data_IF_429964818293
#
_entry.id   IF_429964818293
#
_cell.length_a   1.000
_cell.length_b   1.000
_cell.length_c   1.000
_cell.angle_alpha   90.00
_cell.angle_beta   90.00
_cell.angle_gamma   90.00
#
_symmetry.space_group_name_H-M   'P 1'
#
loop_
_entity.id
_entity.type
_entity.pdbx_description
1 polymer ?
#
# COMPACT_ATOMS: atom_id res chain seq x y z
N UNK A 1 -22.68 4.02 -30.09
CA UNK A 1 -21.99 5.55 -29.65
C UNK A 1 -21.14 5.67 -28.77
N UNK A 2 -20.42 5.89 -28.58
CA UNK A 2 -19.22 5.71 -27.59
C UNK A 2 -19.52 7.00 -26.44
N UNK A 3 -20.01 7.28 -25.28
CA UNK A 3 -19.98 8.48 -24.45
C UNK A 3 -18.69 8.50 -23.71
N UNK A 4 -17.70 9.73 -23.86
CA UNK A 4 -16.19 9.98 -23.21
C UNK A 4 -16.88 10.49 -22.26
N UNK A 5 -16.25 9.31 -20.88
CA UNK A 5 -16.55 10.19 -19.25
C UNK A 5 -15.30 10.50 -18.57
N UNK A 6 -15.37 11.69 -18.29
CA UNK A 6 -14.15 12.16 -17.64
C UNK A 6 -14.42 11.49 -15.95
N UNK A 7 -13.59 10.55 -15.41
CA UNK A 7 -13.57 10.06 -13.88
C UNK A 7 -12.85 10.46 -12.95
N UNK A 8 -11.40 11.29 -13.34
CA UNK A 8 -10.58 11.83 -12.77
C UNK A 8 -10.10 13.05 -13.30
N UNK A 9 -9.86 14.24 -12.37
CA UNK A 9 -9.01 15.58 -12.97
C UNK A 9 -8.27 15.58 -11.59
N UNK A 10 -7.25 15.59 -11.37
CA UNK A 10 -6.18 15.56 -10.22
C UNK A 10 -5.00 16.20 -10.38
N UNK A 11 -4.67 17.35 -9.80
CA UNK A 11 -3.01 18.18 -9.61
C UNK A 11 -2.93 17.01 -8.47
N UNK A 12 -1.77 16.85 -8.12
CA UNK A 12 -1.05 16.16 -6.84
C UNK A 12 0.63 16.80 -7.20
N UNK A 13 0.87 16.55 -5.34
CA UNK A 13 2.33 17.36 -5.22
C UNK A 13 2.80 16.70 -4.50
N UNK A 14 4.25 15.60 -4.48
CA UNK A 14 4.80 15.12 -3.65
C UNK A 14 5.95 16.00 -3.21
N UNK A 15 6.26 15.59 -1.53
CA UNK A 15 7.77 15.63 -0.70
C UNK A 15 7.24 15.41 0.24
N UNK A 16 8.51 15.16 0.95
CA UNK A 16 9.10 14.49 1.74
C UNK A 16 8.08 13.48 2.18
N UNK A 17 7.29 12.60 1.46
CA UNK A 17 6.73 11.47 1.75
C UNK A 17 5.08 11.79 1.82
N UNK A 18 5.24 13.02 2.16
CA UNK A 18 3.83 13.65 2.27
C UNK A 18 2.85 13.69 0.39
N UNK A 19 1.80 13.40 -0.12
CA UNK A 19 1.16 13.73 -0.95
C UNK A 19 0.23 14.77 -1.10
N UNK A 20 0.27 15.54 -1.84
CA UNK A 20 -1.03 16.50 -1.61
C UNK A 20 -1.66 16.81 -2.62
N UNK A 21 -2.76 16.48 -3.00
CA UNK A 21 -3.76 16.77 -4.13
C UNK A 21 -4.90 17.29 -4.42
N UNK A 22 -5.22 18.22 -5.22
CA UNK A 22 -6.66 18.80 -5.28
C UNK A 22 -7.23 18.34 -6.60
N UNK A 23 -9.07 18.64 -6.50
CA UNK A 23 -9.48 18.43 -7.77
C UNK A 23 -10.30 17.24 -7.50
N UNK A 24 -10.89 16.65 -8.88
CA UNK A 24 -11.89 15.29 -8.59
C UNK A 24 -11.31 14.19 -8.74
N UNK A 25 -11.74 13.35 -7.37
CA UNK A 25 -10.80 12.11 -7.41
C UNK A 25 -11.77 11.21 -6.17
N UNK A 26 -11.05 10.37 -6.75
CA UNK A 26 -11.81 8.74 -5.65
C UNK A 26 -11.10 8.75 -4.28
N UNK A 27 -12.03 8.98 -3.37
CA UNK A 27 -10.94 8.71 -1.82
C UNK A 27 -10.19 7.59 -1.51
N UNK A 28 -9.44 7.54 -1.04
CA UNK A 28 -8.38 6.66 -0.18
C UNK A 28 -8.92 6.02 0.98
N UNK A 29 -9.96 4.92 0.92
CA UNK A 29 -10.58 4.32 1.96
C UNK A 29 -9.54 3.14 2.34
N UNK A 30 -9.88 2.85 3.83
CA UNK A 30 -9.27 1.58 4.19
C UNK A 30 -9.67 0.33 3.85
N UNK A 31 -10.87 -0.06 3.48
CA UNK A 31 -11.61 -0.57 2.46
C UNK A 31 -12.13 -0.63 1.24
N UNK A 32 -11.64 -0.93 0.17
CA UNK A 32 -12.43 -0.63 -0.98
C UNK A 32 -13.67 -0.62 -1.03
N UNK A 33 -14.54 -0.77 -0.52
CA UNK A 33 -15.68 -0.53 -0.53
C UNK A 33 -15.94 1.07 0.00
N UNK A 34 -15.44 1.32 0.88
CA UNK A 34 -15.79 3.25 1.63
C UNK A 34 -15.00 3.86 0.53
N UNK A 35 -14.76 3.51 -0.65
CA UNK A 35 -14.20 5.25 -1.18
C UNK A 35 -15.26 5.62 -1.93
N UNK A 36 -15.24 7.07 -1.70
CA UNK A 36 -16.28 7.64 -1.95
C UNK A 36 -15.68 9.04 -3.29
N UNK A 37 -16.12 9.32 -4.53
CA UNK A 37 -15.78 9.68 -5.83
C UNK A 37 -15.93 11.98 -5.26
N UNK A 38 -15.13 12.51 -5.15
CA UNK A 38 -15.43 14.00 -4.34
C UNK A 38 -14.91 15.04 -5.13
N UNK A 39 -15.12 16.23 -4.91
CA UNK A 39 -14.42 17.25 -6.01
C UNK A 39 -13.87 18.23 -4.51
N UNK A 40 -12.27 17.82 -4.13
CA UNK A 40 -11.70 18.52 -2.89
C UNK A 40 -10.09 18.67 -3.15
N UNK A 41 -9.87 18.34 -1.72
CA UNK A 41 -8.41 18.70 -1.56
C UNK A 41 -8.16 17.33 -0.12
N UNK A 42 -7.04 16.44 -0.97
CA UNK A 42 -5.86 15.67 0.26
C UNK A 42 -5.08 15.58 0.82
N UNK A 43 -4.53 14.99 1.86
CA UNK A 43 -2.83 14.86 1.73
C UNK A 43 -2.89 13.37 2.31
N UNK A 44 -1.98 12.39 1.84
CA UNK A 44 -1.70 11.69 2.46
C UNK A 44 -0.01 10.93 2.10
N UNK A 45 -0.29 9.81 2.41
CA UNK A 45 1.36 8.93 2.20
C UNK A 45 1.69 8.73 0.90
N UNK A 46 2.71 9.32 0.57
CA UNK A 46 3.01 9.79 -1.01
C UNK A 46 4.26 8.31 -1.30
N UNK A 47 3.37 7.71 -2.54
CA UNK A 47 4.23 6.49 -2.77
C UNK A 47 5.53 6.79 -3.95
N UNK A 48 5.72 7.82 -3.94
CA UNK A 48 6.57 7.85 -5.50
C UNK A 48 7.72 9.15 -5.07
N UNK A 49 8.21 9.44 -4.02
CA UNK A 49 8.88 10.44 -3.18
C UNK A 49 10.02 9.93 -2.14
N UNK A 50 9.72 8.19 -2.24
CA UNK A 50 10.35 7.42 -1.32
C UNK A 50 11.04 6.06 -2.39
N UNK A 51 12.27 6.41 -2.79
CA UNK A 51 12.95 5.55 -3.37
C UNK A 51 13.06 4.10 -2.90
N UNK A 52 12.65 3.97 -1.63
CA UNK A 52 12.91 3.13 -0.81
C UNK A 52 11.78 1.85 -0.66
N UNK A 53 10.66 2.17 -1.39
CA UNK A 53 9.16 2.03 -1.06
C UNK A 53 9.14 0.29 -1.91
N UNK A 54 10.41 0.26 -3.12
CA UNK A 54 10.19 -1.10 -3.47
C UNK A 54 10.70 -1.93 -2.51
N UNK A 55 11.60 -1.92 -1.69
CA UNK A 55 11.74 -2.49 -0.52
C UNK A 55 11.39 -2.91 0.91
N UNK A 56 9.99 -1.55 0.51
CA UNK A 56 9.06 -1.38 2.05
C UNK A 56 8.26 -1.62 1.67
N UNK A 57 7.50 -2.05 0.50
CA UNK A 57 6.36 -3.11 0.27
C UNK A 57 6.57 -4.72 0.35
N UNK A 58 8.30 -4.92 0.56
CA UNK A 58 8.66 -6.43 0.84
C UNK A 58 8.95 -6.28 2.14
N UNK A 59 9.24 -7.42 2.46
CA UNK A 59 9.39 -8.06 3.77
C UNK A 59 10.89 -7.76 4.32
N UNK A 60 11.14 -7.48 5.73
CA UNK A 60 12.85 -6.89 5.41
C UNK A 60 13.17 -8.33 5.72
N UNK A 61 14.24 -8.52 4.73
CA UNK A 61 15.97 -9.88 5.06
C UNK A 61 16.88 -9.07 5.79
N UNK A 62 16.52 -9.75 7.20
CA UNK A 62 17.59 -9.46 7.93
C UNK A 62 18.62 -10.49 7.93
N UNK A 63 20.11 -10.66 7.77
CA UNK A 63 21.30 -11.39 8.30
C UNK A 63 22.45 -10.59 8.42
N UNK A 64 22.89 -11.57 10.03
CA UNK A 64 24.38 -11.35 10.39
C UNK A 64 25.20 -11.65 9.51
N UNK A 65 26.24 -10.77 9.43
CA UNK A 65 27.60 -11.18 8.91
C UNK A 65 28.79 -11.13 9.35
N UNK A 66 29.39 -11.87 9.37
CA UNK A 66 30.96 -11.84 10.65
C UNK A 66 31.65 -11.12 10.03
N UNK A 67 31.76 -11.22 8.70
CA UNK A 67 32.98 -10.19 7.72
C UNK A 67 31.71 -9.94 6.61
N UNK A 68 32.83 -8.93 5.91
CA UNK A 68 31.97 -8.14 4.54
C UNK A 68 31.95 -9.42 3.78
N UNK A 69 30.74 -9.41 3.02
CA UNK A 69 30.82 -10.29 1.93
C UNK A 69 29.44 -10.09 1.02
N UNK A 70 29.89 -11.07 0.33
CA UNK A 70 28.67 -10.56 -1.13
C UNK A 70 27.94 -11.84 -1.14
N UNK A 71 26.57 -10.97 -1.28
CA UNK A 71 25.14 -11.53 -0.87
C UNK A 71 24.45 -11.75 -2.13
N UNK A 72 24.10 -12.91 -2.63
CA UNK A 72 23.09 -12.95 -3.88
C UNK A 72 22.10 -13.74 -3.34
N UNK A 73 21.20 -13.01 -3.56
CA UNK A 73 19.54 -12.98 -3.32
C UNK A 73 19.14 -13.83 -4.79
N UNK A 74 18.55 -15.01 -4.45
CA UNK A 74 18.01 -16.01 -5.16
C UNK A 74 16.34 -16.31 -4.95
N UNK A 75 15.66 -16.48 -6.58
CA UNK A 75 14.42 -16.62 -6.34
C UNK A 75 14.09 -17.82 -6.84
N UNK A 76 13.69 -18.72 -6.70
CA UNK A 76 13.66 -20.58 -7.17
C UNK A 76 15.00 -20.96 -7.82
N UNK A 77 16.39 -20.96 -7.24
CA UNK A 77 17.39 -21.09 -7.80
C UNK A 77 18.01 -20.42 -8.31
N UNK A 78 17.22 -18.57 -9.28
CA UNK A 78 17.97 -17.98 -10.55
C UNK A 78 18.47 -16.33 -9.13
N UNK A 79 19.34 -15.78 -9.92
CA UNK A 79 20.28 -14.81 -9.04
C UNK A 79 19.27 -13.69 -9.23
N UNK A 80 18.55 -13.14 -8.61
CA UNK A 80 17.58 -12.36 -8.66
C UNK A 80 18.66 -10.60 -8.61
N UNK A 81 19.42 -10.28 -7.61
CA UNK A 81 20.56 -9.31 -7.50
C UNK A 81 21.68 -9.99 -6.67
N UNK A 82 22.67 -9.42 -6.93
CA UNK A 82 23.73 -9.51 -6.28
C UNK A 82 24.09 -8.18 -5.42
N UNK A 83 24.73 -8.26 -3.92
CA UNK A 83 25.72 -6.97 -3.54
C UNK A 83 25.95 -7.04 -2.46
N UNK A 84 27.40 -6.72 -2.32
CA UNK A 84 28.38 -6.53 -1.72
C UNK A 84 28.12 -5.55 -0.17
N UNK A 85 28.07 -6.22 1.09
CA UNK A 85 27.67 -5.67 2.22
C UNK A 85 28.63 -5.84 3.26
N UNK A 86 28.80 -4.70 3.62
CA UNK A 86 30.20 -4.63 5.22
C UNK A 86 29.40 -5.99 6.34
N UNK A 87 30.35 -6.25 7.76
CA UNK A 87 30.50 -6.99 8.61
C UNK A 87 29.23 -6.07 9.50
N UNK A 88 28.89 -7.23 10.21
CA UNK A 88 27.29 -6.93 11.18
C UNK A 88 25.99 -7.02 10.87
N UNK A 89 24.76 -6.73 11.50
CA UNK A 89 23.92 -7.07 11.17
C UNK A 89 23.15 -6.20 9.16
N UNK A 90 22.56 -6.98 8.38
CA UNK A 90 22.58 -6.19 7.38
C UNK A 90 20.83 -6.34 7.15
N UNK A 91 20.59 -5.49 6.69
CA UNK A 91 19.14 -5.48 5.50
C UNK A 91 19.12 -5.93 4.32
N UNK A 92 19.02 -6.74 3.62
CA UNK A 92 19.51 -7.10 1.95
C UNK A 92 18.27 -6.63 1.03
N UNK A 93 19.28 -5.73 0.72
CA UNK A 93 18.05 -4.72 -0.86
C UNK A 93 17.14 -5.85 -1.36
N UNK A 94 16.06 -5.77 -1.25
CA UNK A 94 15.13 -6.97 -2.35
C UNK A 94 14.30 -5.97 -3.20
N UNK A 95 14.70 -5.29 -3.31
CA UNK A 95 14.19 -4.09 -4.65
C UNK A 95 13.94 -4.62 -5.39
N UNK A 96 14.34 -5.84 -6.09
CA UNK A 96 14.44 -5.93 -7.73
C UNK A 96 13.34 -7.71 -7.35
N UNK A 97 12.78 -7.96 -6.01
CA UNK A 97 12.23 -8.89 -6.25
C UNK A 97 10.48 -9.02 -6.81
N UNK A 98 9.95 -9.80 -7.16
CA UNK A 98 8.99 -9.21 -7.66
C UNK A 98 7.87 -9.38 -6.46
N UNK A 99 7.05 -8.66 -6.88
CA UNK A 99 5.11 -8.87 -6.20
C UNK A 99 4.64 -10.50 -6.05
N UNK A 100 4.70 -10.82 -4.59
CA UNK A 100 3.94 -12.28 -4.14
C UNK A 100 5.00 -13.12 -2.64
N UNK A 101 4.41 -13.94 -2.26
CA UNK A 101 4.61 -14.19 -1.00
C UNK A 101 5.83 -16.22 -1.15
N UNK A 102 6.95 -15.74 -1.32
CA UNK A 102 7.50 -17.39 -1.56
C UNK A 102 8.95 -16.83 -0.63
N UNK A 103 10.14 -18.43 -0.18
CA UNK A 103 11.41 -18.47 0.55
C UNK A 103 11.87 -17.58 -1.11
N UNK A 104 12.93 -16.90 -0.33
CA UNK A 104 14.58 -16.65 -1.07
C UNK A 104 15.63 -17.20 -0.57
N UNK A 105 16.79 -17.44 -1.39
CA UNK A 105 17.93 -17.70 -0.72
C UNK A 105 18.89 -16.95 -0.63
N UNK A 106 19.21 -16.69 0.53
CA UNK A 106 21.00 -15.79 0.46
C UNK A 106 22.05 -16.55 0.27
N UNK A 107 22.72 -16.81 -0.82
CA UNK A 107 23.95 -17.46 -1.08
C UNK A 107 24.99 -16.51 -0.35
N UNK A 108 25.31 -16.55 0.65
CA UNK A 108 26.82 -15.32 0.72
C UNK A 108 27.59 -15.84 0.98
N UNK A 109 28.70 -15.36 0.34
CA UNK A 109 30.21 -15.84 -0.13
C UNK A 109 31.23 -14.63 1.06
N UNK A 110 31.86 -14.89 1.75
CA UNK A 110 32.70 -14.48 2.71
C UNK A 110 34.09 -14.23 1.75
N UNK A 111 34.51 -13.18 2.20
CA UNK A 111 36.20 -12.82 1.57
C UNK A 111 37.05 -13.70 1.20
N UNK A 112 36.93 -14.99 2.77
CA UNK A 112 37.77 -15.88 2.70
C UNK A 112 37.59 -17.24 1.90
N UNK A 113 36.55 -17.21 1.13
CA UNK A 113 35.98 -18.43 0.33
C UNK A 113 35.42 -18.88 0.57
N UNK A 114 34.68 -19.06 2.14
CA UNK A 114 33.49 -19.50 3.13
C UNK A 114 32.18 -19.07 2.57
N UNK A 115 31.29 -20.50 1.72
CA UNK A 115 30.22 -19.73 1.39
C UNK A 115 28.87 -20.31 2.07
N UNK A 116 28.05 -19.65 2.61
CA UNK A 116 27.01 -20.16 3.26
C UNK A 116 25.13 -19.94 2.53
N UNK A 117 24.22 -20.71 2.33
CA UNK A 117 23.32 -20.37 1.90
C UNK A 117 22.31 -20.19 3.25
N UNK A 118 21.30 -19.56 3.31
CA UNK A 118 20.64 -19.27 4.05
C UNK A 118 18.78 -18.77 3.44
N UNK A 119 17.90 -19.58 4.03
CA UNK A 119 16.53 -19.66 3.24
C UNK A 119 15.66 -18.79 4.40
N UNK A 120 14.90 -17.79 3.46
CA UNK A 120 14.27 -16.51 4.22
C UNK A 120 12.55 -16.50 3.46
N UNK A 121 11.82 -16.64 4.53
CA UNK A 121 10.40 -16.38 3.80
C UNK A 121 10.49 -14.68 3.64
N UNK A 122 9.96 -14.17 2.12
CA UNK A 122 9.59 -13.27 1.66
C UNK A 122 8.36 -12.71 1.18
N UNK A 123 7.62 -11.64 1.76
CA UNK A 123 5.99 -10.98 0.80
C UNK A 123 6.26 -9.72 0.20
N UNK A 124 6.31 -9.51 -0.75
CA UNK A 124 5.97 -8.09 -1.53
C UNK A 124 4.45 -7.83 -1.80
N UNK A 125 3.73 -6.41 -1.37
CA UNK A 125 2.58 -6.77 -1.92
C UNK A 125 2.32 -5.28 -1.61
N UNK A 126 1.65 -4.81 -2.57
CA UNK A 126 1.09 -3.16 -2.45
C UNK A 126 -0.08 -3.12 -1.55
N UNK A 127 -0.69 -4.04 -1.27
CA UNK A 127 -1.75 -4.19 0.11
C UNK A 127 -1.12 -4.20 0.96
N UNK A 128 -0.01 -4.78 1.43
CA UNK A 128 0.33 -4.42 2.28
C UNK A 128 1.31 -3.39 2.88
N UNK A 129 0.72 -2.27 4.01
CA UNK A 129 1.57 -1.09 3.81
C UNK A 129 2.80 -1.32 4.14
N UNK A 130 4.05 -0.28 3.65
CA UNK A 130 5.61 -0.44 3.82
C UNK A 130 5.67 -0.93 5.55
N UNK A 131 6.88 -1.98 5.49
CA UNK A 131 7.54 -1.47 6.70
C UNK A 131 7.75 -0.23 7.70
N UNK A 132 7.48 -0.18 9.21
CA UNK A 132 7.90 0.72 9.89
C UNK A 132 6.70 2.13 9.92
N UNK A 133 5.92 1.97 9.05
CA UNK A 133 5.34 3.45 9.22
C UNK A 133 4.22 2.99 8.24
N UNK A 134 2.99 3.41 9.23
CA UNK A 134 1.38 3.37 8.27
C UNK A 134 1.17 4.08 7.53
N UNK A 135 0.79 3.88 6.16
CA UNK A 135 0.02 4.35 4.98
C UNK A 135 -1.11 4.98 5.80
N UNK A 136 -1.38 6.48 5.77
CA UNK A 136 -2.76 7.29 6.24
C UNK A 136 -2.95 8.25 4.55
N UNK A 137 -4.31 8.61 5.29
CA UNK A 137 -5.08 9.39 4.18
C UNK A 137 -5.95 10.43 5.16
N UNK A 138 -5.73 11.72 4.98
CA UNK A 138 -7.23 12.81 4.94
C UNK A 138 -7.51 13.51 3.81
N UNK A 139 -8.60 13.38 3.72
CA UNK A 139 -9.17 13.84 2.03
C UNK A 139 -10.50 14.50 3.12
N UNK A 140 -10.60 15.70 1.66
CA UNK A 140 -12.42 16.52 2.51
C UNK A 140 -12.34 17.39 1.14
N UNK A 141 -14.28 16.99 0.81
CA UNK A 141 -14.57 17.93 -0.24
C UNK A 141 -16.37 17.49 -0.47
N UNK A 142 -16.54 17.82 -1.81
CA UNK A 142 -18.14 17.67 -1.78
C UNK A 142 -18.57 16.49 -2.60
N UNK A 143 -19.51 15.86 -2.29
CA UNK A 143 -19.99 14.56 -2.73
C UNK A 143 -19.99 14.44 -4.02
N UNK A 144 -19.81 13.33 -5.05
CA UNK A 144 -20.30 13.16 -6.20
C UNK A 144 -22.01 13.08 -6.44
N UNK A 145 -22.57 13.62 -7.06
CA UNK A 145 -24.04 13.60 -7.39
C UNK A 145 -24.36 12.51 -8.20
N UNK A 146 -24.51 11.15 -7.68
CA UNK A 146 -24.63 10.02 -8.24
C UNK A 146 -26.14 10.01 -9.61
N UNK A 147 -26.85 11.30 -8.81
CA UNK A 147 -28.47 10.81 -9.66
C UNK A 147 -28.10 11.54 -11.42
N UNK A 148 -27.05 12.38 -11.55
CA UNK A 148 -26.66 13.05 -13.16
C UNK A 148 -25.74 12.09 -13.79
N UNK A 149 -25.92 11.09 -14.24
CA UNK A 149 -25.45 10.45 -14.90
C UNK A 149 -24.89 11.17 -16.32
N UNK A 150 -25.66 12.03 -16.79
CA UNK A 150 -25.63 12.40 -18.29
C UNK A 150 -25.10 13.55 -18.91
N UNK A 151 -23.90 14.15 -18.07
CA UNK A 151 -22.84 14.79 -18.78
C UNK A 151 -21.59 14.43 -18.88
N UNK A 152 -21.12 14.72 -19.46
CA UNK A 152 -19.64 14.52 -20.27
C UNK A 152 -18.54 14.76 -18.96
N UNK A 153 -19.01 15.55 -18.28
CA UNK A 153 -18.17 15.85 -17.02
C UNK A 153 -19.13 15.76 -15.77
N UNK A 154 -18.13 15.26 -14.84
CA UNK A 154 -19.08 14.89 -13.25
C UNK A 154 -19.85 15.75 -13.01
N UNK A 155 -21.00 15.66 -12.30
CA UNK A 155 -21.89 16.99 -11.03
C UNK A 155 -21.24 16.20 -9.79
N UNK A 156 -20.69 17.50 -8.69
CA UNK A 156 -21.11 17.43 -7.33
C UNK A 156 -22.08 18.09 -6.83
N UNK A 157 -22.41 16.91 -5.37
CA UNK A 157 -23.50 17.91 -4.55
C UNK A 157 -23.06 18.88 -3.95
N UNK A 158 -23.99 19.51 -3.12
CA UNK A 158 -23.20 20.89 -1.86
C UNK A 158 -23.19 19.94 -0.48
N UNK A 159 -22.43 18.25 -0.54
CA UNK A 159 -22.94 17.95 0.80
C UNK A 159 -21.53 17.71 0.73
N UNK A 160 -20.39 18.27 2.12
CA UNK A 160 -19.38 17.78 2.34
C UNK A 160 -19.11 16.77 2.87
N UNK A 161 -18.02 15.91 2.95
CA UNK A 161 -17.60 15.00 3.72
C UNK A 161 -16.00 15.67 4.23
N UNK A 162 -15.91 14.63 4.93
CA UNK A 162 -14.43 14.66 5.66
C UNK A 162 -13.82 13.17 5.68
N UNK A 163 -12.63 12.54 5.71
CA UNK A 163 -12.56 11.54 5.34
C UNK A 163 -11.03 11.35 5.57
N UNK A 164 -11.00 9.88 7.04
CA UNK A 164 -9.52 9.61 7.59
C UNK A 164 -9.31 8.19 7.26
N UNK A 165 -8.09 7.69 6.80
CA UNK A 165 -7.77 6.49 7.04
C UNK A 165 -6.43 5.84 7.16
N UNK A 166 -6.33 4.92 7.64
CA UNK A 166 -4.98 4.58 7.73
C UNK A 166 -4.84 3.15 8.16
N UNK A 167 -3.94 2.46 7.37
CA UNK A 167 -3.52 1.16 7.26
C UNK A 167 -2.23 1.17 7.90
N UNK A 168 -1.90 -0.49 8.72
CA UNK A 168 -0.64 -0.87 9.10
C UNK A 168 -0.13 -1.98 9.14
N UNK A 169 0.81 -2.07 8.91
CA UNK A 169 1.89 -3.56 8.74
C UNK A 169 1.86 -4.00 10.14
N UNK A 170 1.04 -5.30 10.82
CA UNK A 170 1.41 -5.58 11.67
C UNK A 170 2.30 -6.95 12.15
N UNK A 171 2.56 -7.74 10.61
CA UNK A 171 3.33 -8.28 10.31
C UNK A 171 3.97 -8.60 8.80
N UNK A 172 5.02 -8.79 8.11
CA UNK A 172 5.01 -9.25 6.78
C UNK A 172 3.61 -9.63 6.08
N UNK A 173 3.15 -10.93 6.80
CA UNK A 173 1.98 -11.32 6.29
C UNK A 173 0.72 -10.81 6.13
N UNK A 174 0.58 -9.50 7.40
CA UNK A 174 -0.73 -8.92 8.36
C UNK A 174 -1.20 -7.81 7.79
N UNK A 175 -1.88 -7.08 7.48
CA UNK A 175 -2.04 -5.73 7.53
C UNK A 175 -3.43 -5.55 7.96
N UNK A 176 -3.85 -4.38 8.58
CA UNK A 176 -5.01 -4.11 8.92
C UNK A 176 -5.40 -2.14 9.04
N UNK A 177 -6.48 -1.93 8.20
CA UNK A 177 -6.67 -0.61 7.77
C UNK A 177 -8.00 -0.44 8.53
N UNK A 178 -8.13 1.15 9.10
CA UNK A 178 -9.23 1.05 9.76
C UNK A 178 -9.66 2.83 8.85
N UNK A 179 -10.60 2.78 8.53
CA UNK A 179 -11.30 4.46 8.27
C UNK A 179 -12.52 4.70 8.91
N UNK A 180 -12.65 6.55 9.01
CA UNK A 180 -13.60 6.75 8.83
C UNK A 180 -14.28 8.29 7.70
N UNK A 181 -14.96 8.05 7.90
CA UNK A 181 -15.76 8.85 6.40
C UNK A 181 -16.79 9.85 7.41
N UNK A 182 -17.37 11.37 7.87
CA UNK A 182 -18.54 11.93 7.86
C UNK A 182 -18.67 12.73 7.27
N UNK A 183 -19.91 12.23 6.63
CA UNK A 183 -20.58 13.31 5.55
C UNK A 183 -21.88 13.47 6.47
N UNK A 184 -23.46 14.71 5.60
CA UNK A 184 -24.25 14.70 6.57
C UNK A 184 -25.45 13.86 5.73
N UNK A 185 -25.89 12.75 6.82
CA UNK A 185 -26.41 11.31 6.45
C UNK A 185 -26.13 10.39 6.29
N UNK A 186 -24.98 10.59 6.33
CA UNK A 186 -24.16 8.77 5.81
C UNK A 186 -22.85 8.42 6.56
N UNK A 187 -22.46 9.18 7.65
CA UNK A 187 -21.39 8.80 8.13
C UNK A 187 -21.23 7.07 8.67
N UNK A 188 -19.67 7.18 8.54
CA UNK A 188 -19.26 5.17 8.48
C UNK A 188 -18.02 5.11 8.90
N UNK A 189 -17.34 3.79 9.32
CA UNK A 189 -16.60 3.53 9.57
C UNK A 189 -16.36 2.14 8.70
N UNK A 190 -14.91 2.33 8.48
CA UNK A 190 -14.47 1.00 7.31
C UNK A 190 -12.96 0.14 8.37
N UNK A 191 -13.33 -0.88 8.22
CA UNK A 191 -12.21 -1.57 8.33
C UNK A 191 -11.93 -2.71 7.15
N UNK A 192 -10.48 -3.56 7.34
CA UNK A 192 -10.10 -4.23 6.55
C UNK A 192 -9.22 -4.71 6.81
N UNK A 193 -9.15 -6.13 6.96
CA UNK A 193 -7.96 -7.09 6.74
C UNK A 193 -7.56 -7.89 5.70
N UNK A 194 -6.12 -7.47 5.85
CA UNK A 194 -5.36 -8.55 4.54
C UNK A 194 -4.36 -9.34 5.33
N UNK A 195 -4.57 -10.61 4.92
CA UNK A 195 -3.12 -11.59 5.20
C UNK A 195 -3.09 -12.32 4.00
N UNK A 196 -1.74 -12.99 3.63
CA UNK A 196 -1.23 -13.07 2.54
C UNK A 196 0.31 -14.08 2.70
N UNK A 197 0.05 -15.17 2.58
CA UNK A 197 0.80 -16.54 2.73
C UNK A 197 1.26 -16.88 1.26
N UNK A 198 2.38 -17.90 0.73
CA UNK A 198 2.57 -18.45 -0.47
C UNK A 198 1.69 -19.35 -1.14
N UNK A 199 0.28 -19.71 0.30
CA UNK A 199 -0.57 -20.46 -0.82
C UNK A 199 -2.13 -19.66 -0.71
N UNK A 200 -1.99 -19.02 0.32
CA UNK A 200 -3.79 -18.31 0.71
C UNK A 200 -3.39 -16.81 0.48
N UNK A 201 -4.09 -16.00 -0.06
CA UNK A 201 -4.59 -14.75 -0.14
C UNK A 201 -5.63 -14.42 0.68
N UNK A 202 -6.23 -13.44 1.49
CA UNK A 202 -7.01 -13.24 2.16
C UNK A 202 -7.16 -11.94 2.23
N UNK A 203 -8.59 -11.49 2.22
CA UNK A 203 -9.44 -9.83 2.18
C UNK A 203 -10.44 -10.13 2.69
N UNK A 204 -10.36 -8.91 4.14
CA UNK A 204 -11.84 -8.98 4.58
C UNK A 204 -12.15 -7.24 4.63
N UNK A 205 -13.07 -7.25 4.19
CA UNK A 205 -13.78 -5.70 4.13
C UNK A 205 -15.09 -5.58 5.11
N UNK A 206 -15.06 -4.59 6.22
CA UNK A 206 -16.53 -4.37 7.01
C UNK A 206 -16.77 -2.86 6.87
N UNK A 207 -17.71 -2.51 6.64
CA UNK A 207 -18.20 -0.64 6.80
C UNK A 207 -19.30 -0.89 6.86
N UNK A 208 -19.39 0.05 8.49
CA UNK A 208 -20.70 0.41 9.35
C UNK A 208 -20.70 1.70 9.40
N UNK A 209 -22.25 1.98 9.06
CA UNK A 209 -22.55 3.92 9.03
C UNK A 209 -24.01 3.36 9.85
N UNK A 210 -24.52 5.05 9.68
CA UNK A 210 -25.56 4.85 10.91
C UNK A 210 -27.15 3.93 10.41
N UNK A 211 -26.97 4.07 9.61
CA UNK A 211 -28.29 3.26 8.71
C UNK A 211 -28.12 1.58 9.01
N UNK A 212 -26.67 1.18 9.28
CA UNK A 212 -26.58 -0.73 9.25
C UNK A 212 -25.44 -0.71 8.53
N UNK A 213 -25.25 -2.23 8.17
CA UNK A 213 -23.74 -2.74 7.41
C UNK A 213 -24.44 -2.56 5.89
N UNK A 214 -23.36 -1.92 5.66
CA UNK A 214 -22.98 -1.65 4.12
C UNK A 214 -22.58 -2.32 3.11
N UNK A 215 -21.73 -3.72 4.25
CA UNK A 215 -21.07 -4.41 3.07
C UNK A 215 -19.99 -5.41 3.46
N UNK A 216 -20.12 -6.87 3.09
CA UNK A 216 -18.91 -7.59 3.61
C UNK A 216 -18.36 -7.68 1.83
N UNK A 217 -16.59 -7.73 1.85
CA UNK A 217 -16.14 -8.43 0.95
C UNK A 217 -14.97 -9.32 1.48
#
# INVERSE_FOLDING_TARGET
SGKLIISEIVGQQDKNGVMLKAGMFRTRSASPIGSEDVLGFGAGYSRDTRLDLQQGFGSQLQVFLPVASEVQLLKDGRIVSTKFYPAGNQIIDTSGLPDGAYNVTLKIRENTGRTREVERFYSKSMEIPPAGEPVWSVEAGLLRDQGQQDVGVPAFTTQPMLRAASRWRLRDTLALGAGITASPGDPFVDFESFYQTRLLKYRQSFVFGTEGVFGLS
#
